data_IF_507238887840
#
_entry.id   IF_507238887840
#
_cell.length_a   1.000
_cell.length_b   1.000
_cell.length_c   1.000
_cell.angle_alpha   90.00
_cell.angle_beta   90.00
_cell.angle_gamma   90.00
#
_symmetry.space_group_name_H-M   'P 1'
#
loop_
_entity.id
_entity.type
_entity.pdbx_description
1 polymer ?
2 non-polymer ?
3 non-polymer ?
4 water ?
#
# COMPACT_ATOMS: atom_id res chain seq x y z
N UNK A 29 14.87 -21.95 16.00
CA UNK A 29 15.52 -21.81 14.70
C UNK A 29 14.88 -20.71 13.87
N UNK A 30 15.55 -20.33 12.78
CA UNK A 30 15.05 -19.26 11.92
C UNK A 30 14.01 -19.85 10.98
N UNK A 31 12.82 -19.27 10.89
CA UNK A 31 11.83 -19.75 9.92
C UNK A 31 12.27 -19.40 8.50
N UNK A 32 11.69 -20.12 7.54
CA UNK A 32 12.02 -19.90 6.14
C UNK A 32 11.73 -18.47 5.72
N UNK A 33 12.59 -17.92 4.88
CA UNK A 33 12.39 -16.59 4.31
C UNK A 33 12.97 -16.58 2.92
N UNK A 34 12.39 -15.80 2.01
CA UNK A 34 12.92 -15.74 0.65
C UNK A 34 14.34 -15.19 0.61
N UNK A 35 15.17 -15.79 -0.25
CA UNK A 35 16.56 -15.39 -0.40
C UNK A 35 16.81 -14.63 -1.70
N UNK A 36 15.92 -14.73 -2.65
CA UNK A 36 16.01 -13.96 -3.88
C UNK A 36 14.60 -13.60 -4.31
N UNK A 37 14.51 -12.73 -5.31
CA UNK A 37 13.22 -12.15 -5.64
C UNK A 37 12.24 -13.22 -6.15
N UNK A 38 12.75 -14.25 -6.85
CA UNK A 38 11.84 -15.29 -7.34
C UNK A 38 11.36 -16.20 -6.22
N UNK A 39 12.01 -16.17 -5.06
CA UNK A 39 11.53 -16.95 -3.92
C UNK A 39 10.16 -16.50 -3.44
N UNK A 40 9.74 -15.29 -3.80
CA UNK A 40 8.38 -14.85 -3.46
C UNK A 40 7.30 -15.71 -4.13
N UNK A 41 7.66 -16.52 -5.13
CA UNK A 41 6.71 -17.47 -5.71
C UNK A 41 6.13 -18.40 -4.65
N UNK A 42 6.95 -18.81 -3.68
CA UNK A 42 6.57 -19.82 -2.71
C UNK A 42 5.83 -19.25 -1.51
N UNK A 43 5.57 -17.94 -1.47
CA UNK A 43 4.84 -17.37 -0.36
C UNK A 43 3.74 -16.41 -0.79
N UNK A 44 3.72 -15.97 -2.04
CA UNK A 44 2.69 -15.05 -2.51
C UNK A 44 1.37 -15.75 -2.79
N UNK A 45 1.37 -17.07 -2.97
CA UNK A 45 0.15 -17.85 -3.16
C UNK A 45 -0.39 -18.43 -1.86
N UNK A 46 0.21 -18.09 -0.71
CA UNK A 46 -0.26 -18.56 0.58
C UNK A 46 -1.31 -17.59 1.15
N UNK A 47 -2.40 -17.47 0.40
CA UNK A 47 -3.44 -16.52 0.75
C UNK A 47 -4.27 -17.06 1.91
N UNK A 48 -4.51 -16.20 2.90
CA UNK A 48 -5.29 -16.59 4.08
C UNK A 48 -6.78 -16.40 3.85
N UNK A 60 -20.61 -6.03 -2.28
CA UNK A 60 -21.10 -6.96 -3.28
C UNK A 60 -20.76 -8.37 -2.91
N UNK A 61 -21.04 -8.69 -1.66
CA UNK A 61 -20.62 -9.94 -1.06
C UNK A 61 -21.61 -11.05 -1.33
N UNK A 62 -22.87 -10.71 -1.63
CA UNK A 62 -23.84 -11.66 -2.16
C UNK A 62 -24.06 -11.49 -3.65
N UNK A 63 -23.15 -10.77 -4.33
CA UNK A 63 -23.23 -10.60 -5.77
C UNK A 63 -22.29 -11.66 -6.36
N UNK A 64 -22.87 -12.71 -6.93
CA UNK A 64 -22.10 -13.81 -7.50
C UNK A 64 -21.49 -13.47 -8.85
N UNK A 65 -22.04 -12.48 -9.53
CA UNK A 65 -21.37 -11.97 -10.73
C UNK A 65 -20.07 -11.28 -10.35
N UNK A 66 -20.12 -10.43 -9.33
CA UNK A 66 -18.91 -9.81 -8.79
C UNK A 66 -17.96 -10.87 -8.28
N UNK A 67 -18.49 -11.91 -7.64
CA UNK A 67 -17.62 -12.97 -7.12
C UNK A 67 -16.93 -13.72 -8.25
N UNK A 68 -17.62 -13.91 -9.37
CA UNK A 68 -16.99 -14.51 -10.54
C UNK A 68 -15.85 -13.65 -11.05
N UNK A 69 -16.07 -12.33 -11.11
CA UNK A 69 -15.03 -11.39 -11.53
C UNK A 69 -13.86 -11.40 -10.55
N UNK A 70 -14.17 -11.48 -9.26
CA UNK A 70 -13.12 -11.44 -8.26
C UNK A 70 -12.23 -12.66 -8.35
N UNK A 71 -12.79 -13.82 -8.62
CA UNK A 71 -11.95 -15.01 -8.65
C UNK A 71 -11.19 -15.14 -9.96
N UNK A 72 -11.68 -14.51 -11.04
CA UNK A 72 -10.84 -14.30 -12.22
C UNK A 72 -9.55 -13.57 -11.83
N UNK A 73 -9.67 -12.52 -11.02
CA UNK A 73 -8.49 -11.80 -10.58
C UNK A 73 -7.65 -12.67 -9.66
N UNK A 74 -8.30 -13.41 -8.76
CA UNK A 74 -7.57 -14.30 -7.85
C UNK A 74 -6.75 -15.33 -8.61
N UNK A 75 -7.35 -15.98 -9.61
CA UNK A 75 -6.62 -16.97 -10.40
C UNK A 75 -5.44 -16.33 -11.12
N UNK A 76 -5.62 -15.13 -11.65
CA UNK A 76 -4.52 -14.42 -12.30
C UNK A 76 -3.33 -14.29 -11.36
N UNK A 77 -3.58 -13.88 -10.11
CA UNK A 77 -2.50 -13.70 -9.16
C UNK A 77 -1.92 -15.04 -8.73
N UNK A 78 -2.77 -16.03 -8.50
CA UNK A 78 -2.31 -17.37 -8.13
C UNK A 78 -1.41 -17.96 -9.21
N UNK A 79 -1.76 -17.78 -10.47
CA UNK A 79 -0.97 -18.31 -11.58
C UNK A 79 0.26 -17.49 -11.88
N UNK A 80 0.39 -16.29 -11.35
CA UNK A 80 1.54 -15.45 -11.63
C UNK A 80 2.80 -16.03 -11.00
N UNK A 81 3.91 -15.98 -11.75
CA UNK A 81 5.22 -16.37 -11.27
C UNK A 81 6.20 -15.26 -11.59
N UNK A 82 7.22 -15.09 -10.73
CA UNK A 82 8.19 -14.03 -10.93
C UNK A 82 8.85 -14.13 -12.30
N UNK A 83 9.07 -12.99 -12.93
CA UNK A 83 9.50 -12.92 -14.31
C UNK A 83 8.37 -12.74 -15.30
N UNK A 84 7.15 -13.06 -14.92
CA UNK A 84 6.06 -12.91 -15.87
C UNK A 84 5.76 -11.43 -16.06
N UNK A 85 5.37 -11.02 -17.26
CA UNK A 85 4.61 -9.76 -17.36
C UNK A 85 3.35 -9.91 -16.52
N UNK A 86 3.03 -8.86 -15.76
CA UNK A 86 1.77 -8.90 -15.00
C UNK A 86 0.62 -8.88 -16.00
N UNK A 87 -0.32 -9.83 -15.95
CA UNK A 87 -1.36 -9.90 -16.99
C UNK A 87 -2.19 -8.62 -17.05
N UNK A 88 -2.28 -8.04 -18.24
CA UNK A 88 -3.12 -6.86 -18.41
C UNK A 88 -4.59 -7.28 -18.50
N UNK A 89 -5.43 -6.52 -17.81
CA UNK A 89 -6.85 -6.85 -17.67
C UNK A 89 -7.66 -5.79 -18.39
N UNK A 90 -8.71 -6.22 -19.08
CA UNK A 90 -9.68 -5.31 -19.67
C UNK A 90 -10.72 -5.07 -18.60
N UNK A 91 -10.66 -3.90 -17.97
CA UNK A 91 -11.64 -3.60 -16.93
C UNK A 91 -12.98 -3.24 -17.57
N UNK A 92 -14.06 -3.63 -16.91
CA UNK A 92 -15.40 -3.35 -17.42
C UNK A 92 -15.72 -1.87 -17.27
N UNK A 93 -16.68 -1.43 -18.09
CA UNK A 93 -17.17 -0.06 -18.03
C UNK A 93 -17.58 0.30 -16.60
N UNK A 94 -18.21 -0.65 -15.91
CA UNK A 94 -18.60 -0.41 -14.52
C UNK A 94 -17.38 -0.17 -13.65
N UNK A 95 -16.34 -1.00 -13.81
CA UNK A 95 -15.14 -0.84 -12.99
C UNK A 95 -14.45 0.49 -13.29
N UNK A 96 -14.36 0.87 -14.56
CA UNK A 96 -13.68 2.13 -14.88
C UNK A 96 -14.44 3.31 -14.25
N UNK A 97 -15.78 3.25 -14.26
CA UNK A 97 -16.58 4.30 -13.64
C UNK A 97 -16.30 4.41 -12.16
N UNK A 98 -16.21 3.27 -11.47
CA UNK A 98 -15.88 3.26 -10.07
C UNK A 98 -14.52 3.90 -9.82
N UNK A 99 -13.49 3.46 -10.56
CA UNK A 99 -12.18 4.10 -10.47
C UNK A 99 -12.29 5.60 -10.70
N UNK A 100 -13.03 5.98 -11.74
CA UNK A 100 -13.17 7.40 -12.06
C UNK A 100 -13.87 8.18 -10.96
N UNK A 101 -14.85 7.57 -10.30
CA UNK A 101 -15.52 8.25 -9.21
C UNK A 101 -14.60 8.41 -8.01
N UNK A 102 -13.78 7.40 -7.73
CA UNK A 102 -12.76 7.48 -6.67
C UNK A 102 -11.69 8.50 -7.04
N UNK A 103 -11.20 8.42 -8.27
CA UNK A 103 -10.07 9.26 -8.71
C UNK A 103 -10.41 10.74 -8.64
N UNK A 104 -11.56 11.13 -9.18
CA UNK A 104 -11.90 12.56 -9.25
C UNK A 104 -12.08 13.17 -7.87
N UNK A 105 -12.76 12.46 -6.96
CA UNK A 105 -12.97 12.99 -5.62
C UNK A 105 -11.67 13.10 -4.85
N UNK A 106 -10.81 12.08 -4.94
CA UNK A 106 -9.55 12.14 -4.21
C UNK A 106 -8.65 13.25 -4.73
N UNK A 107 -8.62 13.46 -6.05
CA UNK A 107 -7.73 14.48 -6.58
C UNK A 107 -8.12 15.88 -6.14
N UNK A 108 -9.36 16.07 -5.69
CA UNK A 108 -9.75 17.36 -5.12
C UNK A 108 -9.07 17.60 -3.77
N UNK A 109 -8.78 16.53 -3.04
CA UNK A 109 -8.28 16.59 -1.68
C UNK A 109 -6.76 16.57 -1.60
N UNK A 110 -6.10 15.87 -2.53
CA UNK A 110 -4.64 15.69 -2.47
C UNK A 110 -3.86 16.99 -2.33
N UNK A 111 -4.16 18.07 -3.08
CA UNK A 111 -3.35 19.30 -2.93
C UNK A 111 -3.28 19.83 -1.51
N UNK A 112 -4.35 19.72 -0.74
CA UNK A 112 -4.36 20.20 0.64
C UNK A 112 -4.07 19.13 1.67
N UNK A 113 -4.04 17.84 1.30
CA UNK A 113 -3.90 16.78 2.27
C UNK A 113 -2.63 15.94 2.11
N UNK A 114 -2.24 15.63 0.88
CA UNK A 114 -1.15 14.70 0.64
C UNK A 114 0.21 15.36 0.84
N UNK A 115 1.18 14.56 1.28
CA UNK A 115 2.53 15.07 1.47
C UNK A 115 3.16 15.47 0.14
N UNK A 116 4.21 16.28 0.23
CA UNK A 116 4.90 16.81 -0.95
C UNK A 116 5.26 15.71 -1.93
N UNK A 117 5.92 14.65 -1.43
CA UNK A 117 6.41 13.60 -2.30
C UNK A 117 5.29 12.97 -3.11
N UNK A 118 4.13 12.74 -2.48
CA UNK A 118 2.98 12.22 -3.20
C UNK A 118 2.60 13.15 -4.35
N UNK A 119 2.45 14.44 -4.05
CA UNK A 119 2.06 15.42 -5.05
C UNK A 119 3.04 15.50 -6.22
N UNK A 120 4.32 15.22 -5.96
CA UNK A 120 5.33 15.33 -7.00
C UNK A 120 5.27 14.15 -7.98
N UNK A 121 4.97 12.95 -7.48
CA UNK A 121 5.00 11.76 -8.32
C UNK A 121 3.67 11.47 -9.02
N UNK A 122 2.55 11.92 -8.45
CA UNK A 122 1.27 11.66 -9.10
C UNK A 122 1.21 12.17 -10.53
N UNK A 123 1.72 13.36 -10.88
CA UNK A 123 1.70 13.76 -12.29
C UNK A 123 2.58 12.88 -13.16
N UNK A 124 3.69 12.39 -12.60
CA UNK A 124 4.55 11.45 -13.33
C UNK A 124 3.76 10.21 -13.75
N UNK A 125 2.95 9.68 -12.83
CA UNK A 125 2.14 8.52 -13.15
C UNK A 125 1.07 8.84 -14.17
N UNK A 126 0.51 10.05 -14.12
CA UNK A 126 -0.44 10.44 -15.16
C UNK A 126 0.22 10.47 -16.52
N UNK A 127 1.45 11.00 -16.60
CA UNK A 127 2.11 11.08 -17.89
C UNK A 127 2.53 9.70 -18.40
N UNK A 128 2.95 8.83 -17.50
CA UNK A 128 3.63 7.60 -17.89
C UNK A 128 2.83 6.33 -17.70
N UNK A 129 1.88 6.29 -16.76
CA UNK A 129 1.11 5.07 -16.55
C UNK A 129 -0.38 5.25 -16.83
N UNK A 130 -0.77 6.34 -17.47
CA UNK A 130 -2.16 6.50 -17.85
C UNK A 130 -3.13 6.67 -16.69
N UNK A 131 -2.71 7.39 -15.64
CA UNK A 131 -3.63 7.74 -14.56
C UNK A 131 -4.60 8.78 -15.11
N UNK A 132 -5.82 8.36 -15.41
CA UNK A 132 -6.86 9.24 -15.91
C UNK A 132 -8.16 8.88 -15.23
N UNK A 133 -9.10 9.81 -15.23
CA UNK A 133 -10.44 9.53 -14.75
C UNK A 133 -11.08 8.37 -15.52
N UNK A 134 -10.76 8.23 -16.80
CA UNK A 134 -11.45 7.28 -17.66
C UNK A 134 -10.65 6.01 -17.93
N UNK A 135 -9.53 5.80 -17.25
CA UNK A 135 -8.67 4.68 -17.56
C UNK A 135 -8.02 4.16 -16.28
N UNK A 136 -8.17 2.87 -16.03
CA UNK A 136 -7.53 2.22 -14.89
C UNK A 136 -6.12 1.82 -15.31
N UNK A 137 -5.07 2.37 -14.69
CA UNK A 137 -3.72 1.98 -15.05
C UNK A 137 -3.49 0.48 -14.84
N UNK A 138 -2.62 -0.08 -15.66
CA UNK A 138 -2.28 -1.50 -15.56
C UNK A 138 -1.11 -1.70 -14.61
N UNK A 139 -1.20 -2.76 -13.81
CA UNK A 139 -0.14 -3.07 -12.85
C UNK A 139 1.21 -3.25 -13.55
N UNK A 140 1.21 -3.85 -14.74
CA UNK A 140 2.46 -4.04 -15.48
C UNK A 140 3.15 -2.70 -15.78
N UNK A 141 2.39 -1.74 -16.30
CA UNK A 141 2.96 -0.43 -16.61
C UNK A 141 3.46 0.26 -15.34
N UNK A 142 2.69 0.18 -14.26
CA UNK A 142 3.12 0.83 -13.02
C UNK A 142 4.36 0.13 -12.46
N UNK A 143 4.40 -1.20 -12.58
CA UNK A 143 5.57 -1.95 -12.14
C UNK A 143 6.82 -1.52 -12.91
N UNK A 144 6.70 -1.36 -14.22
CA UNK A 144 7.88 -0.97 -15.01
C UNK A 144 8.28 0.46 -14.73
N UNK A 145 7.31 1.32 -14.43
CA UNK A 145 7.64 2.68 -14.06
C UNK A 145 8.44 2.70 -12.76
N UNK A 146 7.93 1.98 -11.76
CA UNK A 146 8.57 1.94 -10.45
C UNK A 146 9.95 1.31 -10.52
N UNK A 147 10.12 0.24 -11.29
CA UNK A 147 11.44 -0.36 -11.45
C UNK A 147 12.45 0.69 -11.90
N UNK A 148 12.03 1.57 -12.79
CA UNK A 148 12.91 2.61 -13.32
C UNK A 148 13.21 3.68 -12.28
N UNK A 149 12.21 4.06 -11.47
CA UNK A 149 12.37 5.16 -10.52
C UNK A 149 13.10 4.73 -9.25
N UNK A 150 12.70 3.60 -8.65
CA UNK A 150 13.26 3.19 -7.37
C UNK A 150 13.64 1.73 -7.31
N UNK A 151 13.48 0.98 -8.41
CA UNK A 151 13.69 -0.46 -8.38
C UNK A 151 12.55 -1.26 -7.78
N UNK A 152 11.50 -0.62 -7.30
CA UNK A 152 10.35 -1.35 -6.80
C UNK A 152 9.61 -2.01 -7.97
N UNK A 153 8.94 -3.11 -7.67
CA UNK A 153 8.12 -3.81 -8.65
C UNK A 153 6.86 -4.31 -7.98
N UNK A 154 5.89 -4.71 -8.81
CA UNK A 154 4.59 -5.17 -8.34
C UNK A 154 4.45 -6.65 -8.62
N UNK A 155 3.82 -7.37 -7.70
CA UNK A 155 3.40 -8.73 -7.87
C UNK A 155 1.92 -8.83 -7.51
N UNK A 156 1.08 -9.44 -8.35
CA UNK A 156 -0.35 -9.54 -8.00
C UNK A 156 -0.57 -10.54 -6.88
N UNK A 157 -1.53 -10.23 -5.99
CA UNK A 157 -1.85 -11.15 -4.89
C UNK A 157 -3.35 -11.37 -4.83
N UNK A 158 -3.75 -12.61 -4.50
CA UNK A 158 -5.18 -12.92 -4.47
C UNK A 158 -5.86 -12.31 -3.25
N UNK A 159 -5.20 -12.35 -2.10
CA UNK A 159 -5.76 -11.79 -0.89
C UNK A 159 -4.70 -11.64 0.17
N UNK A 160 -5.15 -11.52 1.41
CA UNK A 160 -4.23 -11.30 2.53
C UNK A 160 -3.24 -12.46 2.66
N UNK A 161 -1.97 -12.10 2.75
CA UNK A 161 -0.90 -13.02 3.11
C UNK A 161 -0.65 -12.90 4.62
N UNK A 162 0.25 -13.72 5.14
CA UNK A 162 0.73 -13.48 6.49
C UNK A 162 1.55 -12.19 6.52
N UNK A 163 1.61 -11.51 7.67
CA UNK A 163 2.53 -10.36 7.78
C UNK A 163 3.96 -10.70 7.38
N UNK A 164 4.44 -11.89 7.75
CA UNK A 164 5.79 -12.32 7.38
C UNK A 164 5.95 -12.37 5.86
N UNK A 165 5.04 -13.08 5.18
CA UNK A 165 5.11 -13.18 3.74
C UNK A 165 4.94 -11.83 3.07
N UNK A 166 3.98 -11.02 3.53
CA UNK A 166 3.75 -9.72 2.90
C UNK A 166 4.96 -8.81 3.06
N UNK A 167 5.50 -8.71 4.28
CA UNK A 167 6.68 -7.88 4.51
C UNK A 167 7.92 -8.43 3.80
N UNK A 168 8.00 -9.74 3.59
CA UNK A 168 9.17 -10.30 2.92
C UNK A 168 9.30 -9.77 1.50
N UNK A 169 8.19 -9.52 0.81
CA UNK A 169 8.27 -8.98 -0.54
C UNK A 169 8.95 -7.61 -0.57
N UNK A 170 8.71 -6.81 0.45
CA UNK A 170 9.32 -5.47 0.53
C UNK A 170 10.84 -5.55 0.55
N UNK A 171 11.41 -6.64 1.11
CA UNK A 171 12.86 -6.80 1.16
C UNK A 171 13.48 -6.81 -0.22
N UNK A 172 12.73 -7.25 -1.23
CA UNK A 172 13.18 -7.28 -2.61
C UNK A 172 12.55 -6.17 -3.43
N UNK A 173 12.08 -5.12 -2.76
CA UNK A 173 11.36 -4.01 -3.38
C UNK A 173 10.21 -4.54 -4.25
N UNK A 174 9.45 -5.46 -3.69
CA UNK A 174 8.29 -6.04 -4.35
C UNK A 174 7.07 -5.72 -3.49
N UNK A 175 6.12 -5.01 -4.07
CA UNK A 175 4.87 -4.73 -3.39
C UNK A 175 3.80 -5.68 -3.92
N UNK A 176 3.27 -6.52 -3.04
CA UNK A 176 2.12 -7.35 -3.34
C UNK A 176 0.88 -6.47 -3.48
N UNK A 177 0.29 -6.48 -4.68
CA UNK A 177 -0.82 -5.56 -5.00
C UNK A 177 -2.02 -6.32 -5.47
N UNK A 178 -3.19 -5.81 -5.07
CA UNK A 178 -4.44 -6.34 -5.57
C UNK A 178 -4.74 -5.75 -6.95
N UNK A 179 -5.41 -6.54 -7.79
CA UNK A 179 -5.69 -6.15 -9.16
C UNK A 179 -7.18 -5.88 -9.42
N UNK A 180 -8.06 -6.32 -8.54
CA UNK A 180 -9.50 -6.17 -8.76
C UNK A 180 -9.95 -4.77 -8.35
N UNK A 181 -11.15 -4.40 -8.81
CA UNK A 181 -11.77 -3.14 -8.46
C UNK A 181 -12.88 -3.42 -7.46
N UNK A 182 -13.01 -2.54 -6.46
CA UNK A 182 -14.07 -2.61 -5.45
C UNK A 182 -15.45 -2.72 -6.11
N UNK A 183 -16.43 -3.15 -5.34
CA UNK A 183 -17.80 -3.22 -5.85
C UNK A 183 -18.36 -1.84 -6.19
N UNK A 184 -19.07 -1.80 -7.32
CA UNK A 184 -19.59 -0.54 -7.85
C UNK A 184 -20.69 0.08 -7.00
N UNK A 185 -21.37 -0.71 -6.15
CA UNK A 185 -22.41 -0.15 -5.31
C UNK A 185 -21.88 0.85 -4.30
N UNK A 186 -20.59 0.76 -3.95
CA UNK A 186 -20.02 1.68 -2.96
C UNK A 186 -18.60 2.05 -3.39
N UNK A 187 -18.47 3.05 -4.25
CA UNK A 187 -17.11 3.47 -4.67
C UNK A 187 -16.25 4.01 -3.54
N UNK A 188 -16.84 4.55 -2.48
CA UNK A 188 -16.04 5.31 -1.52
C UNK A 188 -15.70 4.55 -0.24
N UNK A 189 -16.30 3.40 0.01
CA UNK A 189 -15.83 2.57 1.11
C UNK A 189 -15.64 1.15 0.62
N UNK A 190 -14.55 0.52 1.07
CA UNK A 190 -14.32 -0.88 0.77
C UNK A 190 -13.83 -1.55 2.05
N UNK A 191 -14.38 -2.71 2.42
CA UNK A 191 -13.84 -3.44 3.59
C UNK A 191 -12.38 -3.81 3.40
N UNK A 192 -12.03 -4.32 2.24
CA UNK A 192 -10.70 -4.79 1.87
C UNK A 192 -10.08 -3.85 0.84
N UNK A 193 -8.75 -3.79 0.74
CA UNK A 193 -8.14 -2.94 -0.28
C UNK A 193 -8.27 -3.52 -1.68
N UNK A 194 -8.42 -2.63 -2.66
CA UNK A 194 -8.54 -3.00 -4.06
C UNK A 194 -7.44 -2.29 -4.82
N UNK A 195 -7.49 -2.40 -6.14
CA UNK A 195 -6.42 -1.83 -6.94
C UNK A 195 -6.47 -0.30 -6.94
N UNK A 196 -7.67 0.28 -6.74
CA UNK A 196 -7.76 1.72 -6.53
C UNK A 196 -6.91 2.15 -5.36
N UNK A 197 -6.94 1.38 -4.27
CA UNK A 197 -6.12 1.70 -3.10
C UNK A 197 -4.64 1.53 -3.39
N UNK A 198 -4.27 0.52 -4.17
CA UNK A 198 -2.86 0.32 -4.48
C UNK A 198 -2.35 1.42 -5.38
N UNK A 199 -3.08 1.70 -6.46
CA UNK A 199 -2.60 2.63 -7.47
C UNK A 199 -2.58 4.06 -6.97
N UNK A 200 -3.57 4.44 -6.19
CA UNK A 200 -3.71 5.82 -5.72
C UNK A 200 -3.12 6.03 -4.34
N UNK A 201 -3.06 4.98 -3.52
CA UNK A 201 -2.53 5.11 -2.17
C UNK A 201 -1.05 4.80 -2.09
N UNK A 202 -0.64 3.65 -2.61
CA UNK A 202 0.73 3.16 -2.42
C UNK A 202 1.69 3.64 -3.51
N UNK A 203 1.26 3.55 -4.77
CA UNK A 203 2.20 3.68 -5.88
C UNK A 203 2.95 5.01 -5.90
N UNK A 204 2.30 6.16 -5.72
CA UNK A 204 3.06 7.43 -5.85
C UNK A 204 4.19 7.57 -4.85
N UNK A 205 4.10 6.93 -3.69
CA UNK A 205 5.19 6.97 -2.73
C UNK A 205 6.25 5.92 -3.00
N UNK A 206 5.87 4.74 -3.50
CA UNK A 206 6.87 3.78 -3.94
C UNK A 206 7.78 4.36 -5.00
N UNK A 207 7.35 5.39 -5.72
CA UNK A 207 8.22 6.01 -6.71
C UNK A 207 9.21 6.98 -6.09
N UNK A 208 9.13 7.23 -4.78
CA UNK A 208 10.00 8.19 -4.11
C UNK A 208 11.16 7.47 -3.44
N UNK A 209 12.41 7.74 -3.86
CA UNK A 209 13.56 6.97 -3.31
C UNK A 209 13.61 6.89 -1.79
N UNK A 210 13.36 8.00 -1.10
CA UNK A 210 13.42 7.99 0.37
C UNK A 210 12.37 7.05 0.96
N UNK A 211 11.16 7.06 0.39
CA UNK A 211 10.11 6.17 0.88
C UNK A 211 10.40 4.72 0.54
N UNK A 212 10.85 4.44 -0.68
CA UNK A 212 11.17 3.08 -1.07
C UNK A 212 12.26 2.48 -0.18
N UNK A 213 13.26 3.28 0.18
CA UNK A 213 14.28 2.79 1.12
C UNK A 213 13.65 2.40 2.45
N UNK A 214 12.81 3.29 2.99
CA UNK A 214 12.12 3.03 4.26
C UNK A 214 11.33 1.74 4.21
N UNK A 215 10.51 1.57 3.15
CA UNK A 215 9.70 0.38 3.00
C UNK A 215 10.57 -0.87 2.92
N UNK A 216 11.59 -0.85 2.07
CA UNK A 216 12.47 -2.01 1.93
C UNK A 216 13.11 -2.42 3.26
N UNK A 217 13.48 -1.43 4.08
CA UNK A 217 14.15 -1.76 5.34
C UNK A 217 13.18 -2.37 6.35
N UNK A 218 11.89 -2.07 6.23
CA UNK A 218 10.91 -2.80 7.02
C UNK A 218 10.92 -4.27 6.65
N UNK A 219 10.87 -4.57 5.35
CA UNK A 219 10.89 -5.95 4.92
C UNK A 219 12.20 -6.67 5.23
N UNK A 220 13.32 -6.00 4.96
CA UNK A 220 14.63 -6.59 5.27
C UNK A 220 14.75 -6.95 6.73
N UNK A 221 14.27 -6.09 7.63
CA UNK A 221 14.32 -6.40 9.06
C UNK A 221 13.42 -7.58 9.39
N UNK A 222 12.38 -7.82 8.58
CA UNK A 222 11.44 -8.88 8.90
C UNK A 222 11.96 -10.26 8.52
N UNK A 223 12.93 -10.35 7.60
CA UNK A 223 13.34 -11.62 7.03
C UNK A 223 13.89 -12.52 8.12
N UNK A 224 13.22 -13.64 8.38
CA UNK A 224 13.69 -14.58 9.38
C UNK A 224 13.57 -14.11 10.82
N UNK A 225 12.97 -12.96 11.07
CA UNK A 225 12.82 -12.45 12.43
C UNK A 225 11.76 -13.24 13.19
N UNK A 226 11.74 -13.04 14.51
CA UNK A 226 10.79 -13.74 15.37
C UNK A 226 9.36 -13.37 14.99
N UNK A 227 8.42 -14.25 15.35
CA UNK A 227 7.01 -13.93 15.12
C UNK A 227 6.64 -12.64 15.83
N UNK A 228 7.11 -12.47 17.06
CA UNK A 228 6.86 -11.23 17.80
C UNK A 228 7.45 -10.03 17.07
N UNK A 229 8.68 -10.17 16.54
CA UNK A 229 9.30 -9.07 15.82
C UNK A 229 8.57 -8.75 14.53
N UNK A 230 8.09 -9.78 13.81
CA UNK A 230 7.30 -9.53 12.61
C UNK A 230 6.06 -8.73 12.95
N UNK A 231 5.42 -9.03 14.08
CA UNK A 231 4.18 -8.37 14.42
C UNK A 231 4.39 -6.90 14.74
N UNK A 232 5.52 -6.55 15.36
CA UNK A 232 5.80 -5.12 15.59
C UNK A 232 6.19 -4.41 14.31
N UNK A 233 6.94 -5.09 13.43
CA UNK A 233 7.28 -4.47 12.15
C UNK A 233 6.03 -4.23 11.30
N UNK A 234 5.10 -5.20 11.29
CA UNK A 234 3.86 -5.02 10.56
C UNK A 234 3.02 -3.89 11.15
N UNK A 235 3.06 -3.71 12.48
CA UNK A 235 2.30 -2.63 13.10
C UNK A 235 2.93 -1.27 12.78
N UNK A 236 4.26 -1.20 12.79
CA UNK A 236 4.94 0.02 12.38
C UNK A 236 4.67 0.32 10.91
N UNK A 237 4.69 -0.72 10.07
CA UNK A 237 4.31 -0.55 8.67
C UNK A 237 2.89 0.01 8.57
N UNK A 238 1.97 -0.56 9.35
CA UNK A 238 0.57 -0.13 9.31
C UNK A 238 0.42 1.35 9.64
N UNK A 239 1.18 1.86 10.61
CA UNK A 239 1.02 3.23 11.06
C UNK A 239 1.98 4.20 10.40
N UNK A 240 2.68 3.76 9.35
CA UNK A 240 3.45 4.64 8.48
C UNK A 240 3.00 4.47 7.04
N UNK A 241 3.34 3.34 6.40
CA UNK A 241 2.97 3.10 5.00
C UNK A 241 1.48 3.22 4.78
N UNK A 242 0.66 2.64 5.67
CA UNK A 242 -0.78 2.62 5.44
C UNK A 242 -1.52 3.80 6.06
N UNK A 243 -1.09 4.30 7.24
CA UNK A 243 -1.89 5.34 7.90
C UNK A 243 -1.03 6.45 8.47
N UNK A 244 0.17 6.66 7.91
CA UNK A 244 1.08 7.64 8.48
C UNK A 244 0.75 9.07 8.07
N UNK A 245 1.05 9.99 8.98
CA UNK A 245 1.10 11.41 8.73
C UNK A 245 2.55 11.88 8.83
N UNK A 246 2.84 13.00 8.17
CA UNK A 246 4.14 13.63 8.33
C UNK A 246 3.95 15.13 8.45
N UNK A 247 4.94 15.79 9.07
CA UNK A 247 4.93 17.23 9.20
C UNK A 247 5.88 17.81 8.16
N UNK A 248 5.37 18.74 7.36
CA UNK A 248 6.15 19.35 6.28
C UNK A 248 5.85 20.83 6.29
N UNK A 249 6.88 21.64 6.55
CA UNK A 249 6.73 23.09 6.66
C UNK A 249 5.66 23.45 7.70
N UNK A 250 5.79 22.85 8.88
CA UNK A 250 4.89 23.08 9.99
C UNK A 250 3.50 22.48 9.86
N UNK A 251 3.18 21.89 8.72
CA UNK A 251 1.86 21.43 8.38
C UNK A 251 1.78 19.91 8.50
N UNK A 252 0.66 19.40 8.98
CA UNK A 252 0.40 17.97 8.98
C UNK A 252 -0.03 17.56 7.58
N UNK A 253 0.65 16.57 7.02
CA UNK A 253 0.25 16.02 5.73
C UNK A 253 0.21 14.50 5.83
N UNK A 254 -0.52 13.89 4.91
CA UNK A 254 -0.75 12.44 4.92
C UNK A 254 0.19 11.76 3.93
N UNK A 255 0.69 10.59 4.33
CA UNK A 255 1.35 9.70 3.39
C UNK A 255 0.88 8.26 3.50
N UNK A 256 0.06 7.90 4.48
CA UNK A 256 -0.43 6.55 4.57
C UNK A 256 -1.37 6.21 3.42
N UNK A 257 -1.12 5.07 2.78
CA UNK A 257 -1.85 4.69 1.56
C UNK A 257 -3.34 4.50 1.83
N UNK A 258 -3.68 3.98 3.01
CA UNK A 258 -5.09 3.76 3.33
C UNK A 258 -5.86 5.04 3.54
N UNK A 259 -5.16 6.14 3.84
CA UNK A 259 -5.78 7.45 3.91
C UNK A 259 -5.91 8.05 2.52
N UNK A 260 -4.85 7.94 1.71
CA UNK A 260 -4.83 8.53 0.38
C UNK A 260 -5.85 7.89 -0.56
N UNK A 261 -6.37 6.71 -0.23
CA UNK A 261 -7.40 6.07 -1.04
C UNK A 261 -8.77 6.06 -0.38
N UNK A 262 -8.93 6.76 0.75
CA UNK A 262 -10.20 6.79 1.47
C UNK A 262 -10.64 8.24 1.63
N UNK A 263 -11.73 8.60 0.94
CA UNK A 263 -12.17 9.99 0.94
C UNK A 263 -12.54 10.45 2.35
N UNK A 264 -13.20 9.59 3.12
CA UNK A 264 -13.68 10.03 4.43
C UNK A 264 -12.54 10.10 5.45
N UNK A 265 -11.72 9.05 5.53
CA UNK A 265 -10.69 9.06 6.56
C UNK A 265 -9.58 10.06 6.23
N UNK A 266 -9.32 10.29 4.94
CA UNK A 266 -8.35 11.31 4.55
C UNK A 266 -8.69 12.65 5.17
N UNK A 267 -9.94 13.08 4.98
CA UNK A 267 -10.43 14.32 5.58
C UNK A 267 -10.42 14.24 7.10
N UNK A 268 -10.85 13.09 7.65
CA UNK A 268 -10.85 12.92 9.09
C UNK A 268 -9.46 13.10 9.69
N UNK A 269 -8.43 12.56 9.03
CA UNK A 269 -7.10 12.53 9.63
C UNK A 269 -6.55 13.93 9.85
N UNK A 270 -6.78 14.83 8.89
CA UNK A 270 -6.29 16.20 8.94
C UNK A 270 -7.31 17.16 9.53
N UNK A 271 -8.43 16.65 10.04
CA UNK A 271 -9.42 17.49 10.71
C UNK A 271 -8.96 17.82 12.13
N UNK A 272 -9.90 18.05 13.04
CA UNK A 272 -9.55 18.27 14.43
C UNK A 272 -10.11 17.17 15.29
N UNK A 273 -10.74 16.20 14.63
CA UNK A 273 -11.32 15.06 15.31
C UNK A 273 -10.31 13.99 15.64
N UNK A 274 -9.10 14.11 15.11
CA UNK A 274 -8.13 13.01 15.08
C UNK A 274 -7.15 13.11 16.22
N UNK A 275 -6.96 11.99 16.92
CA UNK A 275 -5.91 11.86 17.92
C UNK A 275 -4.58 11.59 17.20
N UNK A 276 -3.60 12.46 17.44
CA UNK A 276 -2.34 12.46 16.69
C UNK A 276 -1.19 12.35 17.69
N UNK A 277 -0.26 11.41 17.45
CA UNK A 277 0.87 11.18 18.33
C UNK A 277 2.16 11.08 17.52
N UNK A 278 3.31 11.37 18.11
CA UNK A 278 4.57 11.28 17.36
C UNK A 278 4.88 9.83 17.04
N UNK A 279 5.37 9.58 15.81
CA UNK A 279 5.79 8.22 15.47
C UNK A 279 6.99 7.82 16.32
N UNK A 280 6.86 6.71 17.04
CA UNK A 280 8.00 6.22 17.81
C UNK A 280 7.80 4.73 17.96
N UNK A 281 8.61 3.92 17.26
CA UNK A 281 8.26 2.50 17.06
C UNK A 281 7.93 1.72 18.33
N UNK A 282 8.63 2.00 19.44
CA UNK A 282 8.41 1.26 20.68
C UNK A 282 7.00 1.47 21.23
N UNK A 283 6.38 2.62 20.98
CA UNK A 283 4.97 2.76 21.35
C UNK A 283 4.04 2.43 20.18
N UNK A 284 4.40 2.88 18.97
CA UNK A 284 3.54 2.61 17.81
C UNK A 284 3.31 1.12 17.61
N UNK A 285 4.31 0.29 17.88
CA UNK A 285 4.16 -1.14 17.65
C UNK A 285 3.18 -1.79 18.63
N UNK A 286 2.88 -1.12 19.74
CA UNK A 286 1.89 -1.60 20.69
C UNK A 286 0.46 -1.20 20.32
N UNK A 287 0.28 -0.40 19.26
CA UNK A 287 -1.05 0.10 18.91
C UNK A 287 -1.82 -0.91 18.07
N UNK A 288 -3.10 -1.08 18.40
CA UNK A 288 -3.94 -2.01 17.66
C UNK A 288 -4.31 -1.43 16.30
N UNK A 289 -4.11 -2.23 15.25
CA UNK A 289 -4.40 -1.83 13.88
C UNK A 289 -5.87 -2.09 13.59
N UNK A 290 -6.66 -1.02 13.53
CA UNK A 290 -8.08 -1.18 13.25
C UNK A 290 -8.32 -1.30 11.76
N UNK A 291 -9.31 -2.13 11.39
CA UNK A 291 -9.59 -2.45 10.00
C UNK A 291 -10.99 -1.99 9.58
N UNK A 292 -11.97 -2.17 10.46
CA UNK A 292 -13.36 -1.91 10.09
C UNK A 292 -13.80 -0.49 10.37
N UNK A 293 -13.02 0.30 11.09
CA UNK A 293 -13.38 1.66 11.46
C UNK A 293 -12.24 2.61 11.11
N UNK A 294 -12.44 3.89 11.42
CA UNK A 294 -11.34 4.83 11.41
C UNK A 294 -10.32 4.43 12.47
N UNK A 295 -9.06 4.80 12.24
CA UNK A 295 -8.04 4.58 13.25
C UNK A 295 -8.31 5.43 14.47
N UNK A 296 -8.04 4.88 15.66
CA UNK A 296 -8.18 5.65 16.89
C UNK A 296 -7.06 6.68 17.06
N UNK A 297 -5.99 6.57 16.29
CA UNK A 297 -4.83 7.43 16.43
C UNK A 297 -4.05 7.37 15.13
N UNK A 298 -3.42 8.49 14.77
CA UNK A 298 -2.52 8.57 13.63
C UNK A 298 -1.16 9.06 14.12
N UNK A 299 -0.10 8.45 13.63
CA UNK A 299 1.23 8.77 14.06
C UNK A 299 1.92 9.65 13.03
N UNK A 300 2.59 10.70 13.51
CA UNK A 300 3.28 11.65 12.66
C UNK A 300 4.76 11.36 12.67
N UNK A 301 5.34 11.24 11.48
CA UNK A 301 6.76 11.11 11.28
C UNK A 301 7.31 12.48 10.88
N UNK A 302 8.54 12.78 11.30
CA UNK A 302 9.14 14.05 10.94
C UNK A 302 9.46 14.12 9.45
N UNK A 303 9.88 12.99 8.89
CA UNK A 303 10.19 12.83 7.48
C UNK A 303 10.37 11.35 7.24
N UNK A 304 10.45 10.96 5.98
CA UNK A 304 10.70 9.56 5.66
C UNK A 304 12.07 9.15 6.17
N UNK A 305 13.07 10.03 6.00
CA UNK A 305 14.41 9.73 6.48
C UNK A 305 14.42 9.53 7.99
N UNK A 306 13.62 10.32 8.72
CA UNK A 306 13.61 10.21 10.17
C UNK A 306 12.89 8.95 10.64
N UNK A 307 11.75 8.63 10.02
CA UNK A 307 11.07 7.39 10.36
C UNK A 307 11.99 6.19 10.13
N UNK A 308 12.79 6.26 9.07
CA UNK A 308 13.72 5.19 8.75
C UNK A 308 14.78 5.07 9.84
N UNK A 309 15.38 6.20 10.24
CA UNK A 309 16.38 6.15 11.31
C UNK A 309 15.78 5.59 12.59
N UNK A 310 14.57 6.02 12.95
CA UNK A 310 13.90 5.49 14.14
C UNK A 310 13.65 3.99 14.01
N UNK A 311 13.23 3.55 12.82
CA UNK A 311 13.09 2.12 12.56
C UNK A 311 14.40 1.38 12.76
N UNK A 312 15.49 1.94 12.25
CA UNK A 312 16.81 1.32 12.40
C UNK A 312 17.14 1.09 13.88
N UNK A 313 17.02 2.13 14.71
CA UNK A 313 17.29 1.95 16.14
C UNK A 313 16.38 0.90 16.74
N UNK A 314 15.12 0.89 16.32
CA UNK A 314 14.13 -0.02 16.90
C UNK A 314 14.44 -1.47 16.57
N UNK A 315 14.85 -1.74 15.33
CA UNK A 315 15.15 -3.12 14.93
C UNK A 315 16.40 -3.65 15.62
N UNK A 316 17.33 -2.77 15.99
CA UNK A 316 18.48 -3.21 16.79
C UNK A 316 18.03 -3.87 18.08
N UNK A 317 17.05 -3.27 18.76
CA UNK A 317 16.57 -3.78 20.04
C UNK A 317 15.63 -4.98 19.91
N UNK A 318 15.18 -5.30 18.70
CA UNK A 318 14.28 -6.44 18.49
C UNK A 318 14.90 -7.39 17.49
X LIG B 1 -2.34 -0.83 1.50
X LIG C 1 -1.10 -6.56 4.93
X LIG C 1 -1.30 -7.35 3.86
X LIG C 1 -1.16 -8.68 4.00
X LIG C 1 -1.62 -5.31 3.28
X LIG C 1 -0.81 -9.23 5.24
X LIG C 1 -0.77 -7.06 6.13
X LIG C 1 -0.61 -8.36 6.32
X LIG C 1 0.93 -5.76 7.35
X LIG C 1 -3.96 -3.70 4.02
X LIG C 1 -6.66 -0.65 4.09
X LIG C 1 -6.49 -1.31 5.43
X LIG C 1 -5.22 -7.47 0.46
X LIG C 1 -0.56 -6.13 7.27
X LIG C 1 -5.28 -0.50 3.46
X LIG C 1 -4.46 -7.22 1.77
X LIG C 1 -3.83 -7.87 -0.06
X LIG C 1 -5.98 -2.72 5.19
X LIG C 1 -1.91 -4.04 2.49
X LIG C 1 -1.94 -7.07 1.40
X LIG C 1 -3.12 -3.27 3.09
X LIG C 1 -4.54 -1.68 3.44
X LIG C 1 -3.34 -6.75 0.86
X LIG C 1 -1.64 -6.57 2.82
X LIG C 1 -1.30 -5.30 4.55
X LIG C 1 -3.46 -2.03 2.74
X LIG C 1 -4.84 -2.72 4.25
X LIG C 1 -0.31 -8.81 7.42
X LIG C 1 -1.33 -9.46 3.06
#
# INVERSE_FOLDING_TARGET
MKHHHHHHHGAAGTSLYKKAGENLYFQGSVPWFPKKISDLDHCANRVLMYGSELDADHPGFKDNVYRKRRKYFADLAMNYKHGDPIPKVEFTEEEIKTWGTVFQELNKLYPTHACREYLKNLPLLSKYCGYREDNIPQLEDVSNFLKERTGFSIRPVAGYLSPRDFLSGLAFRVFHCTQYVRHSSDPFYTPEPDTCHELLGHVPLLAEPSFAQFSQEIGLASLGASEEAVQKLATCYFFTVEFGLCKQDGQLRVFGAGLLSSISELKHALSGHAKVKPFDPKITCKQECLITTFQDVYFVSESFEDAKEKMREFTKTIKRPFGVKY
FE FE
UXL C4 C5 C6 C8 N1 N3 C2 CAA CAD CAE CAF CAG CAH CAI CAJ CAK CAL CAM CAN CAR CAS CAY N7 N9 NAO NAZ O2 O6
#
